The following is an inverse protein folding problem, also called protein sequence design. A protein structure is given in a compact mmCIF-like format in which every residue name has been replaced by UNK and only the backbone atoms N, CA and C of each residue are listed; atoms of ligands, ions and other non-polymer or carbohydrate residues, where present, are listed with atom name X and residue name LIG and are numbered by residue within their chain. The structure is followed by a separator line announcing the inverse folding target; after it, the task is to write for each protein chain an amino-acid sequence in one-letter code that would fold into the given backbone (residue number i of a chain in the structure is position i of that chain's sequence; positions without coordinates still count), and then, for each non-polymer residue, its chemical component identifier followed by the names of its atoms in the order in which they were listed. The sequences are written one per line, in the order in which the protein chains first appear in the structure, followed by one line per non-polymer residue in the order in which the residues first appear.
data_IF_771443981537
#
_entry.id   IF_771443981537
#
_cell.length_a   1.000
_cell.length_b   1.000
_cell.length_c   1.000
_cell.angle_alpha   90.00
_cell.angle_beta   90.00
_cell.angle_gamma   90.00
#
_symmetry.space_group_name_H-M   'P 1'
#
loop_
_entity.id
_entity.type
_entity.pdbx_description
1 polymer ?
#
# COMPACT_ATOMS: atom_id res chain seq x y z
N UNK A 1 17.01 -12.31 19.89
CA UNK A 1 16.96 -11.35 19.02
C UNK A 1 15.61 -10.51 19.63
N UNK A 2 15.92 -9.38 19.88
CA UNK A 2 14.76 -7.82 20.40
C UNK A 2 14.23 -7.76 19.11
N UNK A 3 13.08 -8.33 19.18
CA UNK A 3 12.13 -7.87 18.38
C UNK A 3 11.79 -6.20 18.49
N UNK A 4 11.96 -5.16 17.85
CA UNK A 4 11.30 -4.00 18.40
C UNK A 4 9.87 -3.67 17.61
N UNK A 5 8.80 -3.10 17.82
CA UNK A 5 8.12 -3.19 17.55
C UNK A 5 8.29 -1.43 16.89
N UNK A 6 7.56 -1.12 15.27
CA UNK A 6 7.43 0.08 14.86
C UNK A 6 6.46 0.61 14.34
N UNK A 7 6.25 2.03 15.06
CA UNK A 7 5.09 2.85 15.01
C UNK A 7 4.80 3.53 14.09
N UNK A 8 4.01 4.10 13.24
CA UNK A 8 3.81 4.92 12.41
C UNK A 8 2.53 5.04 11.60
N UNK A 9 1.74 6.18 11.18
CA UNK A 9 0.33 6.20 10.11
C UNK A 9 0.37 5.25 8.69
N UNK A 10 -0.78 5.41 8.69
CA UNK A 10 -1.06 4.59 7.42
C UNK A 10 -1.68 5.56 6.74
N UNK A 11 -1.26 6.49 5.33
CA UNK A 11 -1.04 7.86 4.88
C UNK A 11 -0.62 8.44 5.59
N UNK A 12 -0.62 9.76 5.02
CA UNK A 12 -0.35 11.30 5.36
C UNK A 12 -1.04 11.84 6.86
N UNK A 13 -0.32 11.80 7.63
CA UNK A 13 -1.35 12.53 9.05
C UNK A 13 -1.90 13.79 8.59
N UNK A 14 -3.14 14.24 8.98
CA UNK A 14 -3.97 15.55 8.78
C UNK A 14 -2.99 16.59 9.17
N UNK A 15 -2.08 16.60 10.37
CA UNK A 15 -1.24 17.58 10.86
C UNK A 15 -0.18 17.84 9.77
N UNK A 16 0.04 17.19 8.43
CA UNK A 16 1.65 17.19 7.62
C UNK A 16 0.81 18.12 6.55
N UNK A 17 1.49 19.58 6.81
CA UNK A 17 1.02 20.58 5.73
C UNK A 17 1.93 20.61 4.55
N UNK A 18 3.08 19.42 4.36
CA UNK A 18 3.80 19.63 3.21
C UNK A 18 3.33 18.71 2.12
N UNK A 19 3.17 19.12 1.09
CA UNK A 19 2.78 18.26 0.00
C UNK A 19 3.10 17.25 -0.91
N UNK A 20 4.39 17.17 -0.38
CA UNK A 20 5.69 16.29 -0.60
C UNK A 20 5.85 14.91 0.17
N UNK A 21 5.07 13.89 -0.90
CA UNK A 21 5.46 12.53 0.07
C UNK A 21 7.06 12.13 0.56
N UNK A 22 7.80 12.65 -0.69
CA UNK A 22 9.22 12.23 -0.47
C UNK A 22 10.00 13.25 1.13
N UNK A 23 9.00 14.26 1.17
CA UNK A 23 9.60 14.82 2.61
C UNK A 23 9.00 14.43 3.73
N UNK A 24 7.94 13.46 3.79
CA UNK A 24 7.14 13.29 4.57
C UNK A 24 8.38 12.23 6.05
N UNK A 25 9.01 11.16 5.14
CA UNK A 25 9.96 9.78 6.00
C UNK A 25 10.53 11.16 6.97
N UNK A 26 11.09 12.29 6.54
CA UNK A 26 11.69 13.47 7.78
C UNK A 26 11.22 13.95 8.85
N UNK A 27 9.74 13.93 8.63
CA UNK A 27 8.86 14.77 9.17
C UNK A 27 8.31 13.33 10.32
N UNK A 28 8.10 12.21 9.87
CA UNK A 28 7.68 10.95 10.88
C UNK A 28 9.19 10.97 11.58
N UNK A 29 10.01 10.74 11.65
CA UNK A 29 11.05 11.07 11.93
C UNK A 29 11.32 12.09 13.05
N UNK A 30 11.14 12.96 12.73
CA UNK A 30 11.45 14.20 14.02
C UNK A 30 10.03 13.72 15.07
N UNK A 31 9.14 13.32 15.06
CA UNK A 31 8.19 12.97 15.79
C UNK A 31 8.70 11.43 16.47
N UNK A 32 9.65 10.86 16.39
CA UNK A 32 9.98 9.81 17.00
C UNK A 32 9.40 8.58 16.44
N UNK A 33 8.39 8.39 14.97
CA UNK A 33 8.11 7.13 14.01
C UNK A 33 9.05 7.18 13.66
N UNK A 34 8.70 5.52 12.71
CA UNK A 34 9.95 4.64 12.40
C UNK A 34 9.29 3.84 11.33
N UNK A 35 7.78 3.80 11.63
CA UNK A 35 7.35 3.16 10.56
C UNK A 35 6.31 4.50 9.42
N UNK A 36 5.65 3.59 7.75
CA UNK A 36 4.81 4.27 7.07
C UNK A 36 4.20 3.31 6.05
N UNK A 37 3.52 3.20 6.21
CA UNK A 37 2.17 2.51 4.82
C UNK A 37 1.58 3.83 3.89
N UNK A 38 2.56 3.58 3.37
CA UNK A 38 2.24 4.41 1.69
C UNK A 38 0.94 4.04 1.03
N UNK A 39 -0.03 4.87 0.52
CA UNK A 39 -1.35 4.66 0.32
C UNK A 39 -1.55 5.11 -1.19
N UNK A 40 -2.47 3.87 -1.84
CA UNK A 40 -2.40 4.19 -3.09
C UNK A 40 -3.76 4.29 -3.69
N UNK A 41 -4.95 4.61 -2.07
CA UNK A 41 -6.36 5.05 -2.16
C UNK A 41 -6.83 4.96 -3.62
N UNK A 42 -7.08 5.68 -4.78
CA UNK A 42 -7.87 5.89 -5.54
C UNK A 42 -7.29 5.18 -6.63
N UNK A 43 -6.17 4.63 -6.75
CA UNK A 43 -5.51 4.17 -7.45
C UNK A 43 -4.03 3.87 -7.62
N UNK A 44 -2.82 3.80 -7.92
CA UNK A 44 -1.67 3.47 -8.39
C UNK A 44 -1.30 4.60 -9.46
N UNK A 45 -0.89 5.95 -8.85
CA UNK A 45 -0.31 6.98 -9.94
C UNK A 45 0.80 7.53 -9.76
N UNK A 46 1.73 7.02 -8.36
CA UNK A 46 3.16 7.28 -8.28
C UNK A 46 3.88 6.21 -9.02
N UNK A 47 4.50 7.31 -9.83
CA UNK A 47 5.85 7.20 -10.55
C UNK A 47 7.39 6.14 -10.03
N UNK A 48 7.85 5.63 -11.00
CA UNK A 48 9.13 5.29 -10.48
C UNK A 48 10.19 6.23 -9.57
N UNK A 49 10.09 7.67 -10.47
CA UNK A 49 11.69 8.31 -9.53
C UNK A 49 10.93 8.67 -8.13
N UNK A 50 10.12 9.37 -8.23
CA UNK A 50 9.23 9.69 -6.99
C UNK A 50 9.22 8.62 -6.00
N UNK A 51 8.10 7.06 -6.31
CA UNK A 51 8.61 5.66 -5.48
C UNK A 51 10.03 5.79 -5.05
N UNK A 52 10.93 5.53 -6.14
CA UNK A 52 12.56 5.45 -5.83
C UNK A 52 13.19 6.77 -4.53
N UNK A 53 12.64 8.19 -4.42
CA UNK A 53 12.86 9.26 -3.95
C UNK A 53 12.45 9.46 -2.42
N UNK A 54 10.88 8.98 -2.16
CA UNK A 54 10.23 8.25 -0.93
C UNK A 54 11.19 7.26 -0.11
N UNK A 55 11.71 6.50 -1.05
CA UNK A 55 12.49 5.00 -0.15
C UNK A 55 13.61 5.30 0.36
N UNK A 56 14.41 6.15 -0.65
CA UNK A 56 15.63 6.43 -0.46
C UNK A 56 15.34 7.34 0.99
N UNK A 57 14.40 8.54 1.19
CA UNK A 57 14.12 9.57 2.36
C UNK A 57 13.85 8.49 3.46
N UNK A 58 12.93 7.35 3.19
CA UNK A 58 12.63 7.05 4.36
C UNK A 58 13.34 5.81 4.93
N UNK A 59 14.53 5.22 3.97
CA UNK A 59 15.83 4.68 4.16
C UNK A 59 17.09 5.89 5.25
N UNK A 60 17.04 6.38 4.42
CA UNK A 60 17.55 7.96 5.07
C UNK A 60 17.68 8.06 6.38
N UNK A 61 16.17 8.21 6.92
CA UNK A 61 15.61 8.48 8.36
C UNK A 61 14.94 7.09 9.07
N UNK A 62 15.68 6.00 8.74
CA UNK A 62 14.95 5.02 9.09
C UNK A 62 13.65 4.54 9.53
N UNK A 63 12.80 5.20 8.51
CA UNK A 63 10.94 4.51 8.45
C UNK A 63 11.14 3.79 7.48
N UNK A 64 10.55 2.01 8.16
CA UNK A 64 10.21 0.75 7.57
C UNK A 64 9.17 1.65 6.92
N UNK A 65 9.12 1.14 5.07
CA UNK A 65 8.02 1.24 5.13
C UNK A 65 6.83 -0.24 4.64
N UNK A 66 5.87 -0.14 3.96
CA UNK A 66 4.33 -0.82 3.49
C UNK A 66 4.72 0.30 2.83
N UNK A 67 3.08 -0.62 1.74
CA UNK A 67 2.52 -0.39 0.95
C UNK A 67 1.25 -0.71 0.81
N UNK A 68 0.42 -0.28 0.97
CA UNK A 68 -1.67 -0.36 0.87
C UNK A 68 -1.83 -0.11 -0.72
N UNK A 69 -2.49 -1.54 -1.49
CA UNK A 69 -2.68 -1.11 -2.43
C UNK A 69 -4.37 -0.84 -2.33
N UNK A 70 -4.95 0.07 -3.71
CA UNK A 70 -6.14 0.55 -3.81
C UNK A 70 -7.10 -0.47 -3.10
N UNK A 71 -8.18 0.55 -2.80
CA UNK A 71 -9.14 -0.20 -1.50
C UNK A 71 -10.34 -0.54 -2.50
N UNK A 72 -10.36 -0.64 -3.69
CA UNK A 72 -11.78 -1.25 -4.76
C UNK A 72 -11.01 -2.51 -5.11
N UNK A 73 -9.65 -2.53 -5.32
CA UNK A 73 -9.26 -4.36 -5.36
C UNK A 73 -10.35 -5.24 -4.78
N UNK A 74 -11.22 -6.16 -5.61
CA UNK A 74 -12.19 -7.18 -5.20
C UNK A 74 -11.70 -8.28 -5.87
N UNK A 75 -10.90 -9.54 -5.33
CA UNK A 75 -10.68 -10.26 -5.99
C UNK A 75 -11.83 -11.58 -6.16
N UNK A 76 -13.19 -11.29 -5.28
CA UNK A 76 -14.29 -12.15 -5.33
C UNK A 76 -14.81 -11.38 -6.60
N UNK A 77 -14.67 -10.60 -7.32
CA UNK A 77 -15.65 -9.68 -8.09
C UNK A 77 -16.11 -11.22 -8.89
N UNK A 78 -17.85 -10.83 -9.44
CA UNK A 78 -18.34 -12.18 -10.28
C UNK A 78 -18.06 -12.18 -11.86
N UNK A 79 -17.43 -10.87 -12.15
CA UNK A 79 -16.94 -11.02 -13.70
C UNK A 79 -15.67 -10.68 -13.73
N UNK A 80 -15.30 -11.62 -14.71
CA UNK A 80 -13.35 -12.02 -14.89
C UNK A 80 -12.80 -11.01 -15.27
N UNK A 81 -13.66 -10.12 -16.36
CA UNK A 81 -13.21 -8.63 -17.10
C UNK A 81 -12.48 -7.85 -15.36
N UNK A 82 -13.11 -7.77 -14.81
CA UNK A 82 -13.57 -7.15 -13.34
C UNK A 82 -12.32 -8.21 -12.55
N UNK A 83 -12.17 -9.12 -12.56
CA UNK A 83 -10.95 -9.52 -11.64
C UNK A 83 -9.38 -9.35 -12.29
N UNK A 84 -9.64 -9.49 -13.54
CA UNK A 84 -8.59 -9.24 -14.54
C UNK A 84 -8.10 -7.46 -14.48
N UNK A 85 -8.86 -7.06 -14.37
CA UNK A 85 -7.85 -5.49 -14.00
C UNK A 85 -7.43 -5.30 -12.65
N UNK A 86 -8.44 -5.94 -11.75
CA UNK A 86 -7.84 -6.40 -10.25
C UNK A 86 -6.46 -6.89 -9.93
N UNK A 87 -6.26 -7.70 -10.57
CA UNK A 87 -5.16 -8.37 -10.80
C UNK A 87 -3.66 -7.47 -11.11
N UNK A 88 -3.81 -6.36 -12.15
CA UNK A 88 -3.86 -5.36 -12.80
C UNK A 88 -3.49 -4.39 -11.25
N UNK A 89 -3.83 -4.00 -10.90
CA UNK A 89 -3.85 -3.27 -9.98
C UNK A 89 -2.86 -3.67 -8.36
N UNK A 90 -2.94 -4.77 -8.33
CA UNK A 90 -2.25 -5.94 -7.55
C UNK A 90 -0.80 -5.86 -7.86
N UNK A 91 -0.63 -5.89 -9.20
CA UNK A 91 0.89 -5.75 -9.45
C UNK A 91 1.80 -4.57 -9.72
N UNK A 92 0.51 -3.49 -10.37
CA UNK A 92 1.37 -2.39 -10.26
C UNK A 92 1.43 -2.15 -8.65
N UNK A 93 0.30 -2.28 -7.88
CA UNK A 93 1.10 -1.70 -6.63
C UNK A 93 2.09 -2.64 -5.88
N UNK A 94 2.52 -4.21 -6.22
CA UNK A 94 3.77 -4.78 -5.59
C UNK A 94 5.10 -3.47 -6.92
N UNK A 95 4.92 -3.30 -7.73
CA UNK A 95 5.90 -2.99 -9.04
C UNK A 95 6.40 -1.26 -8.05
N UNK A 96 5.05 -0.98 -7.45
CA UNK A 96 5.72 0.18 -6.75
C UNK A 96 5.72 0.33 -5.59
N UNK A 97 5.57 -1.01 -5.12
CA UNK A 97 6.37 -1.05 -3.71
C UNK A 97 7.92 -1.41 -3.77
N UNK A 98 8.57 -2.61 -4.76
CA UNK A 98 9.40 -2.78 -5.53
C UNK A 98 10.60 -1.17 -5.33
N UNK A 99 10.03 -0.26 -6.04
CA UNK A 99 10.14 0.82 -6.49
C UNK A 99 10.91 1.46 -5.03
N UNK A 100 10.05 1.44 -4.36
CA UNK A 100 9.94 2.14 -2.71
C UNK A 100 10.72 1.54 -1.81
N UNK A 101 11.37 0.27 -2.38
CA UNK A 101 11.45 -0.66 -1.09
C UNK A 101 10.89 -0.63 0.14
N UNK A 102 9.37 -0.71 0.00
CA UNK A 102 8.69 -1.16 0.51
C UNK A 102 8.60 -3.05 1.07
N UNK A 103 8.43 -3.50 2.06
CA UNK A 103 8.77 -4.96 1.95
C UNK A 103 7.22 -5.85 2.37
N UNK A 104 6.15 -4.95 2.66
CA UNK A 104 5.03 -5.47 2.59
C UNK A 104 3.96 -4.69 1.49
N UNK A 105 3.06 -5.18 0.57
CA UNK A 105 1.88 -5.10 0.59
C UNK A 105 0.67 -5.35 0.96
N UNK A 106 -0.06 -4.40 1.38
CA UNK A 106 -1.52 -4.77 1.84
C UNK A 106 -2.81 -4.81 0.67
N UNK A 107 -3.66 -5.71 0.80
CA UNK A 107 -4.66 -5.56 -0.08
C UNK A 107 -5.39 -6.12 0.33
N UNK A 108 -7.00 -5.26 0.42
CA UNK A 108 -8.47 -5.58 0.42
C UNK A 108 -8.21 -7.30 -0.12
N UNK A 109 -8.88 -7.94 -0.17
CA UNK A 109 -9.70 -9.93 -0.71
C UNK A 109 -10.70 -9.26 -1.56
N UNK A 110 -11.65 -8.25 -1.34
CA UNK A 110 -12.90 -7.80 -2.05
C UNK A 110 -14.41 -8.20 -1.17
N UNK A 111 -15.26 -7.88 -1.29
CA UNK A 111 -16.38 -8.00 -1.11
C UNK A 111 -17.41 -9.23 -1.59
N UNK A 112 -18.22 -10.02 -0.53
CA UNK A 112 -19.51 -10.70 -1.19
C UNK A 112 -20.25 -10.66 -2.25
N UNK A 113 -20.66 -8.95 -2.51
CA UNK A 113 -21.26 -8.72 -3.69
C UNK A 113 -22.58 -9.56 -3.44
N UNK A 114 -23.43 -9.89 -2.26
CA UNK A 114 -24.57 -10.58 -2.40
C UNK A 114 -24.41 -11.97 -2.74
N UNK A 115 -23.20 -12.09 -1.89
CA UNK A 115 -22.96 -13.78 -2.63
C UNK A 115 -23.12 -14.10 -0.83
N UNK A 116 -23.09 -15.88 -0.77
CA UNK A 116 -22.28 -16.58 0.33
C UNK A 116 -20.50 -16.37 0.49
N UNK A 117 -20.00 -16.44 1.77
CA UNK A 117 -18.97 -16.47 2.01
C UNK A 117 -18.26 -17.28 1.25
N UNK A 118 -18.65 -18.37 0.94
CA UNK A 118 -17.88 -20.27 0.20
C UNK A 118 -17.69 -19.60 -1.30
N UNK A 119 -19.25 -18.98 -1.77
CA UNK A 119 -18.94 -18.97 -3.01
C UNK A 119 -17.95 -17.72 -3.55
N UNK A 120 -17.99 -16.50 -2.71
CA UNK A 120 -16.81 -15.16 -3.14
C UNK A 120 -15.62 -16.11 -2.60
N UNK A 121 -15.08 -16.78 -1.74
CA UNK A 121 -13.64 -17.29 -1.33
C UNK A 121 -13.47 -18.24 -2.67
N UNK A 122 -14.15 -19.00 -2.92
CA UNK A 122 -13.99 -19.85 -4.28
C UNK A 122 -13.64 -19.12 -5.35
N UNK A 123 -14.62 -18.17 -5.54
CA UNK A 123 -14.37 -17.00 -6.77
C UNK A 123 -12.56 -16.34 -6.63
N UNK A 124 -12.47 -16.00 -5.25
CA UNK A 124 -11.21 -14.71 -5.58
C UNK A 124 -10.08 -16.10 -5.02
N UNK A 125 -9.68 -17.11 -4.70
CA UNK A 125 -9.13 -18.24 -4.88
C UNK A 125 -8.51 -18.78 -6.27
N UNK A 126 -9.57 -18.33 -7.23
CA UNK A 126 -9.11 -18.42 -8.40
C UNK A 126 -8.52 -17.70 -9.29
N UNK A 127 -8.42 -16.33 -8.80
CA UNK A 127 -8.29 -14.91 -9.19
C UNK A 127 -6.60 -14.76 -9.08
#
# INVERSE_FOLDING_TARGET
MSISARFGPAGQADNYHGKSSVKYPAWLAERGLDAFEYQCGKGVSVGEETARAVGEAARAHGIQLSLHAPYFINLANPDPESRKKTTGYVLAACQVAEWMGAERVTAHTGALMKRSRREALDIALDT
#
